data_IF_851476680115
#
_entry.id   IF_851476680115
#
_cell.length_a   1.000
_cell.length_b   1.000
_cell.length_c   1.000
_cell.angle_alpha   90.00
_cell.angle_beta   90.00
_cell.angle_gamma   90.00
#
_symmetry.space_group_name_H-M   'P 1'
#
loop_
_entity.id
_entity.type
_entity.pdbx_description
1 polymer ?
#
# COMPACT_ATOMS: atom_id res chain seq x y z
N UNK A 1 -14.30 1.30 2.32
CA UNK A 1 -13.23 2.00 1.07
C UNK A 1 -13.50 2.95 1.30
N UNK A 2 -12.62 4.15 0.84
CA UNK A 2 -12.52 5.51 1.96
C UNK A 2 -13.91 6.52 1.61
N UNK A 3 -14.26 6.53 -0.06
CA UNK A 3 -15.43 7.14 -0.32
C UNK A 3 -17.00 6.75 0.26
N UNK A 4 -16.82 5.39 1.19
CA UNK A 4 -18.54 4.78 1.67
C UNK A 4 -18.16 5.39 3.06
N UNK A 5 -17.22 5.56 3.73
CA UNK A 5 -16.76 5.89 4.91
C UNK A 5 -17.12 7.34 4.69
N UNK A 6 -16.60 8.01 3.78
CA UNK A 6 -16.44 9.82 3.99
C UNK A 6 -18.09 9.78 3.87
N UNK A 7 -18.52 9.06 2.32
CA UNK A 7 -20.13 9.46 2.47
C UNK A 7 -21.48 9.46 3.62
N UNK A 8 -20.59 8.65 4.69
CA UNK A 8 -21.52 8.03 6.02
C UNK A 8 -20.92 9.11 6.85
N UNK A 9 -19.66 9.10 6.95
CA UNK A 9 -19.66 10.40 8.27
C UNK A 9 -19.74 11.78 8.08
N UNK A 10 -19.36 11.90 6.61
CA UNK A 10 -19.33 13.66 6.23
C UNK A 10 -19.19 13.78 4.58
N UNK A 11 -20.19 13.79 4.20
CA UNK A 11 -20.17 14.05 2.69
C UNK A 11 -19.45 14.85 2.12
N UNK A 12 -18.92 14.79 0.79
CA UNK A 12 -18.20 15.78 0.44
C UNK A 12 -19.57 16.91 -0.51
N UNK A 13 -18.77 17.79 -0.70
CA UNK A 13 -20.03 18.53 -1.66
C UNK A 13 -19.22 19.48 -2.50
N UNK A 14 -19.76 20.37 -3.92
CA UNK A 14 -18.97 21.34 -4.54
C UNK A 14 -18.12 22.06 -4.07
N UNK A 15 -18.56 22.44 -2.87
CA UNK A 15 -17.93 23.11 -1.65
C UNK A 15 -17.51 22.86 -1.16
N UNK A 16 -17.04 21.53 -0.55
CA UNK A 16 -16.32 20.90 0.81
C UNK A 16 -15.56 19.75 -0.02
N UNK A 17 -14.11 20.07 0.21
CA UNK A 17 -13.72 19.02 0.45
C UNK A 17 -12.85 18.35 1.30
N UNK A 18 -12.99 17.00 1.29
CA UNK A 18 -12.22 15.40 2.22
C UNK A 18 -10.95 14.98 1.75
N UNK A 19 -9.92 15.59 2.92
CA UNK A 19 -9.16 14.18 2.57
C UNK A 19 -8.57 12.90 3.21
N UNK A 20 -7.78 12.31 2.68
CA UNK A 20 -7.93 10.56 2.51
C UNK A 20 -6.57 10.43 2.51
N UNK A 21 -5.98 9.97 4.06
CA UNK A 21 -4.40 8.84 4.02
C UNK A 21 -4.74 7.41 4.18
N UNK A 22 -3.97 6.99 3.93
CA UNK A 22 -3.95 5.20 4.21
C UNK A 22 -3.07 5.50 5.51
N UNK A 23 -3.40 4.24 6.27
CA UNK A 23 -2.33 3.76 7.95
C UNK A 23 -0.94 4.00 7.86
N UNK A 24 -0.30 3.33 6.72
CA UNK A 24 0.90 3.78 6.28
C UNK A 24 2.01 5.01 5.97
N UNK A 25 0.86 5.81 5.05
CA UNK A 25 1.72 7.17 5.44
C UNK A 25 0.95 7.99 6.37
N UNK A 26 0.49 7.59 7.48
CA UNK A 26 0.58 8.37 8.87
C UNK A 26 1.37 8.03 9.85
N UNK A 27 1.80 6.82 9.89
CA UNK A 27 3.43 6.32 10.11
C UNK A 27 3.84 6.59 9.55
N UNK A 28 4.08 6.85 8.00
CA UNK A 28 5.46 7.47 7.67
C UNK A 28 5.56 9.39 7.80
N UNK A 29 4.45 10.08 7.99
CA UNK A 29 4.48 11.75 8.39
C UNK A 29 4.84 11.65 10.16
N UNK A 30 4.29 10.59 10.70
CA UNK A 30 4.70 10.55 12.32
C UNK A 30 5.92 10.46 12.40
N UNK A 31 6.61 9.18 11.45
CA UNK A 31 7.89 8.79 11.48
C UNK A 31 9.08 10.94 11.38
N UNK A 32 8.73 10.83 10.18
CA UNK A 32 9.57 11.96 9.41
C UNK A 32 9.02 12.89 10.52
N UNK A 33 8.25 13.34 11.33
CA UNK A 33 7.96 14.19 12.52
C UNK A 33 9.26 14.29 13.79
N UNK A 34 9.09 13.06 14.10
CA UNK A 34 10.31 11.96 15.48
C UNK A 34 11.21 12.24 14.83
N UNK A 35 11.53 11.95 13.71
CA UNK A 35 13.00 11.48 13.62
C UNK A 35 13.73 12.24 12.60
N UNK A 36 12.87 13.06 12.25
CA UNK A 36 13.37 14.41 10.72
C UNK A 36 13.96 14.00 9.31
N UNK A 37 13.64 12.43 9.19
CA UNK A 37 13.75 11.35 8.07
C UNK A 37 12.84 11.10 7.33
N UNK A 38 12.41 10.61 5.88
CA UNK A 38 11.77 10.21 5.75
C UNK A 38 11.74 9.03 5.56
N UNK A 39 10.27 8.21 5.67
CA UNK A 39 10.16 7.27 5.83
C UNK A 39 9.74 6.17 4.48
N UNK A 40 10.16 5.54 4.18
CA UNK A 40 10.10 4.61 2.86
C UNK A 40 9.20 3.21 3.28
N UNK A 41 9.91 2.51 4.48
CA UNK A 41 9.57 1.14 4.02
C UNK A 41 7.65 1.64 4.38
N UNK A 42 7.89 0.52 3.70
CA UNK A 42 6.19 -0.24 3.65
C UNK A 42 6.16 -2.01 3.60
N UNK A 43 5.03 -2.08 4.29
CA UNK A 43 4.31 -3.31 4.82
C UNK A 43 3.12 -3.68 3.28
N UNK A 44 3.42 -4.58 2.68
CA UNK A 44 2.69 -4.95 1.26
C UNK A 44 2.66 -6.27 1.52
N UNK A 45 1.08 -6.56 0.93
CA UNK A 45 0.49 -8.40 0.99
C UNK A 45 0.97 -8.91 -0.31
N UNK A 46 1.90 -9.95 -0.40
CA UNK A 46 2.30 -10.56 -1.25
C UNK A 46 1.08 -11.88 -1.10
N UNK A 47 0.35 -11.93 -2.21
CA UNK A 47 -0.61 -12.67 -2.01
C UNK A 47 -1.37 -13.32 -3.89
N UNK A 48 -1.97 -14.34 -4.27
CA UNK A 48 -2.62 -14.58 -4.78
C UNK A 48 -2.74 -16.63 -5.41
N UNK A 49 -3.43 -16.58 -5.93
CA UNK A 49 -3.52 -18.41 -6.33
C UNK A 49 -2.02 -19.08 -6.97
N UNK A 50 -1.42 -18.01 -7.18
CA UNK A 50 0.11 -18.42 -8.11
C UNK A 50 1.15 -18.33 -7.06
N UNK A 51 1.09 -18.05 -6.18
CA UNK A 51 2.60 -17.18 -5.04
C UNK A 51 2.34 -18.58 -4.43
N UNK A 52 4.01 -18.92 -3.97
CA UNK A 52 4.49 -20.10 -3.25
C UNK A 52 3.74 -19.61 -1.62
N UNK A 53 4.42 -18.46 -1.49
CA UNK A 53 4.68 -17.78 -0.19
C UNK A 53 3.65 -17.01 0.43
N UNK A 54 2.52 -16.69 0.33
CA UNK A 54 1.49 -16.08 0.46
C UNK A 54 2.15 -15.20 1.67
N UNK A 55 2.33 -13.86 2.38
CA UNK A 55 2.60 -13.10 3.24
C UNK A 55 2.61 -11.89 3.40
N UNK A 56 2.84 -10.89 4.50
CA UNK A 56 3.60 -9.77 4.63
C UNK A 56 5.04 -9.83 4.52
N UNK A 57 5.22 -8.78 3.59
CA UNK A 57 6.84 -8.25 3.35
C UNK A 57 7.28 -7.07 3.41
N UNK A 58 8.14 -6.47 4.05
CA UNK A 58 8.45 -5.28 4.21
C UNK A 58 9.78 -5.00 2.84
N UNK A 59 9.02 -4.11 2.10
CA UNK A 59 9.74 -3.15 1.32
C UNK A 59 10.01 -1.89 1.24
N UNK A 60 10.64 -1.18 -0.04
CA UNK A 60 10.35 0.46 -0.09
C UNK A 60 9.44 0.71 -1.23
N UNK A 61 9.05 1.95 -0.50
CA UNK A 61 8.40 2.77 -1.94
C UNK A 61 8.44 2.73 -3.08
N UNK A 62 7.92 2.14 -4.04
CA UNK A 62 8.10 2.06 -5.39
C UNK A 62 9.60 1.24 -5.56
N UNK A 63 9.24 -0.27 -5.03
CA UNK A 63 10.15 -0.88 -5.40
C UNK A 63 9.80 -1.80 -6.74
N UNK A 64 10.65 -2.24 -7.02
CA UNK A 64 10.71 -3.21 -8.60
C UNK A 64 9.46 -4.32 -8.05
N UNK A 65 8.59 -4.40 -8.36
CA UNK A 65 7.60 -5.74 -8.72
C UNK A 65 8.19 -6.90 -8.63
N UNK A 66 9.26 -6.97 -10.14
CA UNK A 66 9.51 -7.93 -10.71
C UNK A 66 11.11 -8.51 -9.52
N UNK A 67 11.29 -7.44 -9.08
CA UNK A 67 12.82 -8.07 -8.14
C UNK A 67 12.20 -8.63 -7.08
N UNK A 68 10.87 -7.85 -6.62
CA UNK A 68 9.98 -8.97 -5.45
C UNK A 68 9.89 -9.46 -5.37
N UNK A 69 9.16 -10.02 -6.85
CA UNK A 69 8.84 -11.75 -6.76
C UNK A 69 9.08 -12.46 -7.50
N UNK A 70 10.70 -12.37 -7.63
CA UNK A 70 12.20 -13.44 -7.67
C UNK A 70 11.81 -14.46 -7.16
N UNK A 71 11.86 -15.64 -7.42
CA UNK A 71 11.03 -16.79 -6.58
C UNK A 71 10.15 -16.99 -5.78
N UNK A 72 9.46 -16.31 -5.73
CA UNK A 72 8.09 -15.96 -4.78
C UNK A 72 6.85 -16.44 -5.34
N UNK A 73 6.95 -16.56 -6.99
CA UNK A 73 5.45 -16.92 -8.16
C UNK A 73 6.10 -18.68 -8.70
N UNK A 74 4.65 -19.21 -8.66
CA UNK A 74 4.29 -20.60 -9.65
C UNK A 74 5.06 -20.34 -10.62
N UNK A 75 5.29 -21.59 -11.50
CA UNK A 75 5.98 -21.52 -13.09
C UNK A 75 4.13 -21.20 -13.51
N UNK A 76 4.50 -20.54 -14.54
CA UNK A 76 2.98 -20.48 -15.56
C UNK A 76 3.17 -19.00 -15.67
N UNK A 77 1.93 -18.12 -16.68
CA UNK A 77 1.84 -17.15 -16.97
C UNK A 77 0.74 -16.41 -15.72
N UNK A 78 2.23 -15.50 -15.30
CA UNK A 78 1.67 -14.71 -14.17
C UNK A 78 1.33 -13.42 -14.52
N UNK A 79 0.37 -12.37 -13.88
CA UNK A 79 0.14 -10.82 -14.12
C UNK A 79 -0.14 -10.26 -12.77
N UNK A 80 1.31 -9.85 -12.68
CA UNK A 80 1.91 -8.96 -11.65
C UNK A 80 0.91 -7.98 -11.51
N UNK A 81 -0.28 -7.70 -10.28
CA UNK A 81 -0.60 -6.22 -10.34
C UNK A 81 0.01 -5.26 -8.84
N UNK A 82 0.22 -4.21 -9.09
CA UNK A 82 0.31 -3.30 -8.16
C UNK A 82 -1.12 -2.90 -7.32
N UNK A 83 -1.38 -3.56 -6.18
CA UNK A 83 -2.31 -2.75 -5.55
C UNK A 83 -1.72 -1.49 -5.20
N UNK A 84 -2.76 -0.76 -4.54
CA UNK A 84 -2.51 0.67 -3.63
C UNK A 84 -1.35 0.08 -2.28
N UNK A 85 -0.09 0.44 -2.22
CA UNK A 85 1.04 0.48 -1.25
C UNK A 85 1.05 1.69 -0.39
#
# INVERSE_FOLDING_TARGET
MPGTHIHFLEAVSLTKQVWHLNYQDVIAIGKLFTTGELYTDRVIALGGPQMRNPRLVRTCLGADINDLLVDETLEGENRHISGLC
#
